data_IF_275244700178
#
_entry.id   IF_275244700178
#
_cell.length_a   1.000
_cell.length_b   1.000
_cell.length_c   1.000
_cell.angle_alpha   90.00
_cell.angle_beta   90.00
_cell.angle_gamma   90.00
#
_symmetry.space_group_name_H-M   'P 1'
#
loop_
_entity.id
_entity.type
_entity.pdbx_description
1 polymer ?
#
# COMPACT_ATOMS: atom_id res chain seq x y z
N UNK A 1 15.66 -13.98 7.30
CA UNK A 1 14.36 -13.38 5.84
C UNK A 1 14.29 -14.29 4.79
N UNK A 2 14.97 -14.58 3.85
CA UNK A 2 14.90 -15.29 2.47
C UNK A 2 14.46 -16.26 2.43
N UNK A 3 15.30 -16.79 3.66
CA UNK A 3 14.66 -18.65 3.75
C UNK A 3 13.40 -18.65 4.56
N UNK A 4 12.78 -17.81 5.08
CA UNK A 4 11.57 -17.69 5.83
C UNK A 4 10.60 -17.38 4.49
N UNK A 5 10.57 -16.43 3.64
CA UNK A 5 9.95 -16.59 1.93
C UNK A 5 9.90 -17.70 1.44
N UNK A 6 11.15 -18.34 0.88
CA UNK A 6 11.31 -19.87 0.50
C UNK A 6 10.84 -20.71 0.83
N UNK A 7 10.16 -20.61 1.99
CA UNK A 7 9.53 -22.03 3.21
C UNK A 7 8.04 -21.66 2.57
N UNK A 8 7.21 -19.99 2.37
CA UNK A 8 6.29 -20.19 2.37
C UNK A 8 5.37 -19.52 0.65
N UNK A 9 6.19 -19.90 -0.38
CA UNK A 9 6.06 -19.82 -1.77
C UNK A 9 5.43 -21.31 -2.27
N UNK A 10 4.05 -21.51 -1.22
CA UNK A 10 3.28 -22.40 -1.74
C UNK A 10 1.81 -21.41 -2.31
N UNK A 11 1.82 -22.21 -3.98
CA UNK A 11 0.61 -20.97 -4.79
C UNK A 11 -0.34 -20.96 -4.35
N UNK A 12 -1.28 -21.97 -3.17
CA UNK A 12 -2.33 -21.94 -2.95
C UNK A 12 -1.72 -20.88 -1.97
N UNK A 13 -1.43 -20.64 -1.36
CA UNK A 13 -1.11 -19.82 0.41
C UNK A 13 -0.92 -18.19 -0.48
N UNK A 14 -0.42 -18.39 -1.44
CA UNK A 14 0.43 -16.97 -2.15
C UNK A 14 -1.08 -16.34 -2.63
N UNK A 15 -1.88 -17.13 -2.99
CA UNK A 15 -3.39 -16.80 -4.07
C UNK A 15 -4.32 -16.54 -3.02
N UNK A 16 -3.76 -17.07 -2.17
CA UNK A 16 -5.23 -16.77 -0.44
C UNK A 16 -4.90 -15.77 0.00
N UNK A 17 -3.56 -15.34 0.39
CA UNK A 17 -3.51 -13.83 0.54
C UNK A 17 -3.43 -12.90 -0.14
N UNK A 18 -3.35 -13.34 -1.59
CA UNK A 18 -3.52 -12.15 -2.76
C UNK A 18 -5.15 -11.80 -2.44
N UNK A 19 -5.46 -12.88 -3.00
CA UNK A 19 -7.45 -12.87 -2.18
C UNK A 19 -7.91 -11.81 -1.41
N UNK A 20 -7.46 -12.39 -0.37
CA UNK A 20 -7.75 -11.74 0.91
C UNK A 20 -7.38 -9.96 0.99
N UNK A 21 -5.58 -9.75 0.67
CA UNK A 21 -5.68 -8.66 0.92
C UNK A 21 -6.25 -7.42 -0.39
N UNK A 22 -6.94 -8.01 -1.84
CA UNK A 22 -7.34 -7.27 -2.57
C UNK A 22 -8.54 -7.16 -2.56
N UNK A 23 -9.72 -8.21 -0.97
CA UNK A 23 -10.48 -8.24 -0.64
C UNK A 23 -10.91 -6.43 0.06
N UNK A 24 -9.79 -6.40 1.32
CA UNK A 24 -9.64 -5.56 2.18
C UNK A 24 -8.92 -4.07 1.23
N UNK A 25 -8.88 -4.36 0.18
CA UNK A 25 -8.40 -3.11 -0.89
C UNK A 25 -9.56 -2.53 -1.66
N UNK A 26 -10.34 -3.50 -2.05
CA UNK A 26 -11.51 -2.83 -2.62
C UNK A 26 -12.84 -2.38 -1.40
N UNK A 27 -12.82 -3.08 -0.12
CA UNK A 27 -13.40 -2.38 0.82
C UNK A 27 -13.49 -1.29 0.96
N UNK A 28 -12.41 -0.68 1.10
CA UNK A 28 -11.41 0.68 1.03
C UNK A 28 -11.78 1.42 -0.03
N UNK A 29 -11.79 1.30 -1.27
CA UNK A 29 -11.78 1.89 -2.00
C UNK A 29 -13.58 2.02 -2.51
N UNK A 30 -14.34 1.15 -1.93
CA UNK A 30 -15.92 1.26 -2.68
C UNK A 30 -16.59 1.82 -0.95
N UNK A 31 -15.57 1.76 0.35
CA UNK A 31 -16.97 1.90 1.44
C UNK A 31 -16.41 2.79 1.99
N UNK A 32 -14.68 2.58 2.58
CA UNK A 32 -14.54 3.18 3.46
C UNK A 32 -13.73 4.58 3.48
N UNK A 33 -13.01 4.72 2.20
CA UNK A 33 -12.26 5.96 1.28
C UNK A 33 -14.16 6.92 1.32
N UNK A 34 -15.00 6.38 0.02
CA UNK A 34 -16.53 7.59 -0.24
C UNK A 34 -16.98 7.90 0.70
N UNK A 35 -16.54 6.95 2.19
CA UNK A 35 -17.31 7.65 3.17
C UNK A 35 -17.12 8.42 3.57
N UNK A 36 -15.74 8.66 3.80
CA UNK A 36 -14.98 9.51 4.28
C UNK A 36 -14.98 11.07 3.62
N UNK A 37 -14.75 10.61 2.12
CA UNK A 37 -14.49 11.92 0.77
C UNK A 37 -15.85 12.42 0.68
N UNK A 38 -17.12 11.65 0.97
CA UNK A 38 -18.16 12.21 1.44
C UNK A 38 -18.68 13.44 1.90
N UNK A 39 -17.49 13.68 2.93
CA UNK A 39 -17.53 15.32 3.38
C UNK A 39 -16.24 15.98 3.27
N UNK A 40 -15.73 15.69 2.17
CA UNK A 40 -14.52 16.54 1.65
C UNK A 40 -14.51 17.73 1.10
N UNK A 41 -15.80 17.85 0.48
CA UNK A 41 -16.12 18.57 -0.25
C UNK A 41 -15.48 18.83 -1.52
N UNK A 42 -15.16 17.34 -1.80
CA UNK A 42 -14.56 16.92 -3.49
C UNK A 42 -12.84 16.86 -3.37
N UNK A 43 -12.32 17.26 -2.18
CA UNK A 43 -10.97 17.08 -2.15
C UNK A 43 -10.39 16.08 -1.76
N UNK A 44 -9.39 14.78 -2.32
CA UNK A 44 -8.91 13.86 -2.52
C UNK A 44 -7.62 14.05 -0.53
N UNK A 45 -8.52 12.46 -0.50
CA UNK A 45 -7.66 12.04 0.87
C UNK A 45 -6.36 12.14 0.71
N UNK A 46 -5.10 12.03 1.72
CA UNK A 46 -3.47 11.70 1.29
C UNK A 46 -3.33 10.61 1.04
N UNK A 47 -4.17 8.77 1.08
CA UNK A 47 -3.87 8.21 0.79
C UNK A 47 -3.99 8.14 -1.08
N UNK A 48 -5.05 9.02 -1.58
CA UNK A 48 -5.23 9.16 -2.76
C UNK A 48 -4.22 9.84 -3.73
N UNK A 49 -3.55 10.69 -2.79
CA UNK A 49 -2.55 11.71 -3.37
C UNK A 49 -0.55 11.35 -3.61
N UNK A 50 -0.14 10.50 -4.97
CA UNK A 50 0.67 9.70 -4.67
C UNK A 50 2.13 11.05 -5.53
N UNK A 51 1.33 12.13 -5.39
CA UNK A 51 2.62 13.03 -6.01
C UNK A 51 2.47 14.25 -4.08
N UNK A 52 1.95 13.67 -3.38
CA UNK A 52 1.90 14.19 -2.03
C UNK A 52 1.22 15.43 -1.77
N UNK A 53 0.92 15.71 -0.58
CA UNK A 53 0.46 17.06 -0.08
C UNK A 53 1.29 18.09 0.56
N UNK A 54 0.46 19.15 0.57
CA UNK A 54 1.14 20.17 1.92
C UNK A 54 0.57 20.71 3.01
N UNK A 55 0.55 21.94 3.95
CA UNK A 55 0.08 21.58 5.10
C UNK A 55 -1.01 22.69 4.67
N UNK A 56 -1.28 23.53 3.66
CA UNK A 56 -2.44 24.03 3.46
C UNK A 56 -3.35 23.13 2.97
N UNK A 57 -3.17 22.42 2.20
CA UNK A 57 -4.41 21.24 1.70
C UNK A 57 -4.88 20.45 2.48
N UNK A 58 -3.77 19.65 3.95
CA UNK A 58 -4.06 19.35 4.89
C UNK A 58 -5.30 20.21 5.58
N UNK A 59 -5.08 21.32 6.16
CA UNK A 59 -5.67 22.22 6.47
C UNK A 59 -6.84 22.48 5.91
N UNK A 60 -6.70 22.63 4.79
CA UNK A 60 -8.19 22.89 4.45
C UNK A 60 -9.08 21.84 3.75
N UNK A 61 -8.62 20.36 3.76
CA UNK A 61 -9.51 18.99 4.08
C UNK A 61 -10.06 19.26 5.30
N UNK A 62 -9.07 19.29 6.16
CA UNK A 62 -9.72 18.85 7.74
C UNK A 62 -10.87 19.74 8.13
N UNK A 63 -10.63 20.95 7.48
CA UNK A 63 -11.36 22.14 7.69
C UNK A 63 -12.98 21.52 6.62
N UNK A 64 -12.86 21.54 5.58
CA UNK A 64 -13.73 20.54 4.65
C UNK A 64 -14.53 19.34 5.58
N UNK A 65 -13.65 18.62 5.78
CA UNK A 65 -14.67 17.25 7.01
C UNK A 65 -15.12 17.71 7.66
N UNK A 66 -14.99 18.36 8.53
CA UNK A 66 -15.96 18.95 9.85
C UNK A 66 -15.55 18.36 10.59
N UNK A 67 -16.15 18.04 11.89
CA UNK A 67 -15.86 17.15 12.88
C UNK A 67 -16.55 15.65 12.38
N UNK A 68 -17.59 15.58 11.78
CA UNK A 68 -18.22 13.97 11.69
C UNK A 68 -17.36 13.37 10.18
N UNK A 69 -16.69 14.17 9.53
CA UNK A 69 -15.51 13.57 8.74
C UNK A 69 -14.20 13.27 8.95
N UNK A 70 -13.65 14.33 10.02
CA UNK A 70 -12.57 13.84 10.42
C UNK A 70 -13.03 12.69 11.48
N UNK A 71 -14.06 12.09 12.07
CA UNK A 71 -14.36 11.50 13.06
C UNK A 71 -14.33 9.86 12.18
N UNK A 72 -14.87 10.06 11.05
CA UNK A 72 -14.97 8.94 10.14
C UNK A 72 -14.16 8.56 9.28
N UNK A 73 -13.20 9.45 8.93
CA UNK A 73 -12.01 9.44 9.26
C UNK A 73 -10.45 8.47 9.87
N UNK A 74 -10.73 9.21 10.91
CA UNK A 74 -9.80 8.53 12.36
C UNK A 74 -10.56 6.62 12.75
N UNK A 75 -11.70 6.49 12.68
CA UNK A 75 -12.55 5.48 13.17
C UNK A 75 -13.01 4.39 12.17
N UNK A 76 -12.76 5.11 10.62
CA UNK A 76 -13.76 3.88 9.90
C UNK A 76 -12.48 3.76 8.59
N UNK A 77 -11.90 4.73 7.97
CA UNK A 77 -11.10 4.39 7.12
C UNK A 77 -9.89 3.58 7.80
N UNK A 78 -9.22 4.97 8.98
CA UNK A 78 -7.88 4.37 9.16
C UNK A 78 -7.72 3.21 9.77
N UNK A 79 -8.49 2.71 11.12
CA UNK A 79 -8.67 1.66 11.36
C UNK A 79 -8.45 0.29 10.02
N UNK A 80 -9.29 0.26 9.06
CA UNK A 80 -9.15 -0.74 7.42
C UNK A 80 -7.82 -0.73 7.15
N UNK A 81 -7.45 0.74 7.02
CA UNK A 81 -6.18 0.89 6.39
C UNK A 81 -4.87 0.49 7.42
N UNK A 82 -4.34 0.35 8.67
CA UNK A 82 -4.03 -0.22 9.48
C UNK A 82 -4.04 -1.37 9.18
N UNK A 83 -4.48 -2.21 8.67
CA UNK A 83 -4.12 -3.85 8.72
C UNK A 83 -3.85 -4.00 6.75
N UNK A 84 -4.32 -3.24 5.83
CA UNK A 84 -3.99 -3.08 4.69
C UNK A 84 -2.43 -2.95 4.67
N UNK A 85 -1.74 -2.24 5.14
CA UNK A 85 0.10 -2.32 5.06
C UNK A 85 0.44 -3.79 5.19
N UNK A 86 -0.10 -4.34 6.18
CA UNK A 86 0.55 -5.86 6.47
C UNK A 86 0.26 -6.84 5.51
N UNK A 87 -1.05 -6.77 5.34
CA UNK A 87 -1.54 -7.63 3.75
C UNK A 87 -0.94 -7.15 2.86
N UNK A 88 -0.84 -6.36 2.27
CA UNK A 88 -0.25 -6.23 1.04
C UNK A 88 1.65 -6.35 1.50
N UNK A 89 2.18 -6.15 2.21
CA UNK A 89 3.54 -6.19 2.16
C UNK A 89 4.10 -7.28 2.27
N UNK A 90 3.07 -8.42 3.24
CA UNK A 90 3.16 -9.80 3.01
C UNK A 90 2.84 -10.98 1.93
N UNK A 91 1.63 -10.46 1.85
CA UNK A 91 1.12 -10.78 0.21
C UNK A 91 2.07 -10.56 -0.96
N UNK A 92 1.93 -9.31 -1.52
CA UNK A 92 2.94 -9.17 -2.65
C UNK A 92 4.43 -9.46 -2.66
N UNK A 93 5.24 -9.32 -1.13
CA UNK A 93 6.30 -10.47 -1.99
C UNK A 93 6.52 -11.40 -1.86
N UNK A 94 5.44 -12.19 -1.57
CA UNK A 94 5.10 -13.49 -1.56
C UNK A 94 4.83 -13.85 -3.28
N UNK A 95 3.92 -13.39 -3.23
CA UNK A 95 3.32 -13.12 -5.08
C UNK A 95 4.79 -13.07 -6.18
N UNK A 96 5.59 -12.04 -5.87
CA UNK A 96 6.61 -11.60 -6.63
C UNK A 96 7.58 -13.24 -6.64
N UNK A 97 7.81 -13.04 -5.27
CA UNK A 97 8.80 -14.54 -4.74
C UNK A 97 8.35 -15.44 -5.59
N UNK A 98 7.00 -15.83 -5.56
CA UNK A 98 6.34 -16.92 -6.40
C UNK A 98 6.85 -17.18 -8.30
N UNK A 99 6.59 -16.42 -8.45
CA UNK A 99 6.95 -15.83 -10.06
C UNK A 99 8.76 -16.18 -10.45
N UNK A 100 9.29 -15.51 -9.16
CA UNK A 100 10.98 -15.62 -9.23
C UNK A 100 11.21 -17.02 -8.98
N UNK A 101 10.30 -17.72 -8.12
CA UNK A 101 10.73 -19.12 -7.68
C UNK A 101 10.23 -20.30 -9.51
N UNK A 102 9.18 -20.04 -9.50
CA UNK A 102 9.05 -20.30 -11.35
C UNK A 102 9.44 -20.47 -12.14
N UNK A 103 10.29 -19.18 -11.88
CA UNK A 103 11.53 -18.87 -13.38
C UNK A 103 12.71 -19.31 -12.94
N UNK A 104 13.26 -20.16 -11.53
CA UNK A 104 14.78 -20.10 -11.10
C UNK A 104 15.21 -19.62 -10.77
N UNK A 105 14.72 -18.14 -10.21
CA UNK A 105 15.52 -16.64 -9.74
C UNK A 105 15.80 -16.95 -8.11
N UNK A 106 15.21 -17.54 -7.47
CA UNK A 106 15.51 -17.23 -6.37
C UNK A 106 16.44 -17.32 -5.35
N UNK A 107 18.13 -17.32 -5.83
CA UNK A 107 18.73 -17.42 -5.76
C UNK A 107 19.72 -16.05 -6.13
N UNK A 108 19.15 -15.14 -7.44
CA UNK A 108 19.37 -14.43 -7.83
C UNK A 108 19.71 -13.07 -6.69
N UNK A 109 20.24 -12.05 -7.02
CA UNK A 109 20.60 -10.80 -5.95
C UNK A 109 18.98 -10.20 -6.28
N UNK A 110 18.17 -10.28 -7.66
CA UNK A 110 16.86 -10.10 -7.84
C UNK A 110 15.62 -10.57 -6.99
N UNK A 111 15.99 -11.42 -5.99
CA UNK A 111 15.20 -11.66 -5.04
C UNK A 111 14.94 -10.91 -3.77
N UNK A 112 15.85 -9.56 -3.82
CA UNK A 112 15.59 -8.67 -2.83
C UNK A 112 14.41 -7.95 -3.17
N UNK A 113 13.92 -7.72 -4.74
CA UNK A 113 12.77 -6.90 -4.77
C UNK A 113 11.36 -7.58 -4.33
N UNK A 114 11.69 -8.52 -3.85
CA UNK A 114 10.59 -9.06 -3.03
C UNK A 114 10.18 -8.34 -1.53
N UNK A 115 11.27 -7.81 -1.13
CA UNK A 115 10.85 -6.96 -0.08
C UNK A 115 10.53 -5.42 -0.29
N UNK A 116 10.22 -4.95 -1.53
CA UNK A 116 10.00 -3.58 -2.19
C UNK A 116 8.66 -3.69 -0.96
N UNK A 117 7.72 -4.27 -1.42
CA UNK A 117 6.31 -4.15 -0.80
C UNK A 117 5.92 -4.37 0.84
N UNK A 118 6.98 -4.68 1.36
CA UNK A 118 7.33 -4.21 3.32
C UNK A 118 7.91 -3.20 3.36
N UNK A 119 8.86 -3.10 2.70
CA UNK A 119 9.10 -1.11 2.84
C UNK A 119 8.22 -0.28 2.62
N UNK A 120 7.29 -0.64 1.68
CA UNK A 120 6.21 -0.09 0.65
C UNK A 120 5.28 0.35 2.41
N UNK A 121 4.73 -1.17 2.70
CA UNK A 121 3.89 -1.32 4.07
C UNK A 121 4.43 -0.68 5.18
N UNK A 122 5.89 -0.70 5.11
CA UNK A 122 5.85 -0.09 6.57
C UNK A 122 5.94 1.60 6.34
N UNK A 123 6.14 2.46 5.19
CA UNK A 123 6.36 3.40 5.07
C UNK A 123 4.77 4.18 4.99
N UNK A 124 3.80 3.41 4.68
CA UNK A 124 2.24 3.01 4.70
C UNK A 124 1.74 3.43 6.14
N UNK A 125 2.28 2.77 7.26
CA UNK A 125 1.99 2.85 8.67
C UNK A 125 2.48 4.14 9.14
N UNK A 126 3.56 4.51 8.78
CA UNK A 126 4.34 5.39 9.29
C UNK A 126 3.71 7.03 8.62
N UNK A 127 2.95 6.90 7.54
CA UNK A 127 1.99 7.63 6.91
C UNK A 127 0.80 7.95 7.90
N UNK A 128 -0.09 6.65 7.90
CA UNK A 128 -1.44 6.45 9.09
C UNK A 128 -1.33 7.01 9.94
N UNK A 129 0.14 6.96 11.04
CA UNK A 129 0.32 7.61 12.01
C UNK A 129 0.50 8.52 12.45
N UNK A 130 1.17 9.48 11.16
CA UNK A 130 1.38 10.76 11.19
C UNK A 130 -0.03 11.56 10.82
N UNK A 131 -1.45 10.90 9.84
CA UNK A 131 -2.30 11.28 9.97
C UNK A 131 -2.80 11.25 10.79
N UNK A 132 -3.37 10.19 11.64
CA UNK A 132 -3.38 10.18 13.39
C UNK A 132 -3.41 11.23 14.12
N UNK A 133 -1.54 11.44 14.25
CA UNK A 133 -1.54 12.16 15.09
C UNK A 133 -1.62 14.30 14.73
N UNK A 134 -1.88 13.84 13.44
CA UNK A 134 -2.44 15.57 12.28
C UNK A 134 -4.02 15.69 12.96
N UNK A 135 -4.46 14.43 12.92
CA UNK A 135 -6.47 14.73 13.11
C UNK A 135 -6.41 14.86 14.41
N UNK A 136 -6.02 14.10 15.13
CA UNK A 136 -6.06 14.39 16.87
C UNK A 136 -5.13 16.05 17.25
N UNK A 137 -4.85 16.69 17.02
CA UNK A 137 -4.26 18.04 17.13
C UNK A 137 -4.48 19.23 16.69
N UNK A 138 -5.92 18.72 15.47
CA UNK A 138 -6.47 19.78 14.85
C UNK A 138 -7.09 20.57 15.46
N UNK A 139 -6.82 21.88 15.68
CA UNK A 139 -6.55 22.73 14.98
C UNK A 139 -5.20 23.02 14.34
N UNK A 140 -4.51 22.85 15.76
CA UNK A 140 -3.05 23.35 16.22
C UNK A 140 -1.98 22.53 15.21
N UNK A 141 -2.46 21.69 13.49
CA UNK A 141 -1.41 21.01 13.47
C UNK A 141 -0.22 22.05 13.20
N UNK A 142 0.59 20.85 13.15
CA UNK A 142 2.31 21.40 12.99
C UNK A 142 2.52 20.92 11.50
N UNK A 143 3.41 22.03 10.97
CA UNK A 143 4.07 22.13 9.42
C UNK A 143 4.99 21.14 9.39
N UNK A 144 5.57 20.77 9.85
CA UNK A 144 6.54 19.38 10.57
C UNK A 144 5.85 18.08 10.21
N UNK A 145 5.41 18.36 11.10
CA UNK A 145 4.49 16.77 11.17
C UNK A 145 4.12 16.73 9.60
N UNK A 146 3.01 17.57 9.10
CA UNK A 146 2.57 17.32 7.61
C UNK A 146 3.84 17.13 6.76
N UNK A 147 4.60 17.47 6.82
CA UNK A 147 5.97 17.57 6.07
C UNK A 147 6.59 16.18 5.69
N UNK A 148 6.76 16.08 6.91
CA UNK A 148 7.46 14.67 7.47
C UNK A 148 6.32 13.22 7.07
N UNK A 149 5.12 13.53 7.35
CA UNK A 149 3.81 12.07 6.55
C UNK A 149 4.14 12.37 5.47
N UNK A 150 3.82 13.74 4.93
CA UNK A 150 4.07 13.71 3.28
C UNK A 150 4.62 13.30 2.37
N UNK A 151 6.41 13.20 3.47
CA UNK A 151 7.52 12.53 3.08
C UNK A 151 7.36 10.98 3.16
N UNK A 152 6.62 10.18 3.98
CA UNK A 152 6.28 9.01 4.02
C UNK A 152 5.79 8.40 2.92
N UNK A 153 4.32 9.39 2.57
CA UNK A 153 3.13 9.04 1.20
C UNK A 153 3.97 9.05 0.33
N UNK A 154 4.81 9.95 -0.26
CA UNK A 154 5.54 10.01 -1.50
C UNK A 154 6.71 8.46 -1.61
N UNK A 155 6.74 8.13 -0.44
CA UNK A 155 8.00 7.19 -0.39
C UNK A 155 6.98 5.66 -0.51
N UNK A 156 6.49 5.60 0.16
CA UNK A 156 4.94 4.88 -0.19
C UNK A 156 4.92 4.59 -1.57
N UNK A 157 4.62 5.56 -2.55
CA UNK A 157 3.67 5.29 -3.39
C UNK A 157 4.73 4.98 -4.36
N UNK A 158 5.45 5.90 -4.31
CA UNK A 158 7.67 5.64 -5.30
C UNK A 158 7.28 3.55 -4.98
N UNK A 159 7.58 2.96 -4.29
CA UNK A 159 7.90 1.92 -3.75
C UNK A 159 6.73 1.04 -4.32
N UNK A 160 5.98 1.08 -4.05
CA UNK A 160 4.50 0.41 -4.68
C UNK A 160 4.38 0.89 -6.57
N UNK A 161 5.13 1.78 -6.87
CA UNK A 161 5.27 1.87 -8.20
C UNK A 161 6.32 0.77 -8.66
N UNK A 162 7.27 1.27 -8.28
CA UNK A 162 8.33 0.50 -8.88
C UNK A 162 8.21 -1.25 -8.56
N UNK A 163 7.31 -1.45 -7.92
CA UNK A 163 7.36 -2.81 -6.90
C UNK A 163 6.04 -3.80 -8.46
N UNK A 164 5.21 -2.53 -8.60
CA UNK A 164 4.15 -3.25 -9.81
C UNK A 164 4.64 -3.19 -10.95
N UNK A 165 5.55 -2.47 -11.45
CA UNK A 165 6.63 -2.36 -12.44
C UNK A 165 7.21 -3.53 -12.67
N UNK A 166 8.06 -4.13 -12.09
CA UNK A 166 8.94 -5.15 -11.54
C UNK A 166 7.89 -6.35 -11.73
N UNK A 167 6.89 -6.65 -10.68
CA UNK A 167 5.94 -7.45 -10.70
C UNK A 167 4.91 -8.26 -12.57
N UNK A 168 5.21 -7.02 -12.72
CA UNK A 168 4.09 -7.27 -14.20
C UNK A 168 5.43 -7.77 -14.98
N UNK A 169 7.16 -7.02 -15.14
CA UNK A 169 7.65 -7.81 -15.94
C UNK A 169 7.77 -9.17 -15.96
N UNK A 170 8.11 -9.74 -14.75
CA UNK A 170 8.31 -11.33 -13.83
C UNK A 170 7.26 -11.73 -14.61
N UNK A 171 5.31 -10.98 -14.27
CA UNK A 171 4.52 -11.73 -14.66
C UNK A 171 4.66 -12.19 -16.07
N UNK A 172 4.68 -11.25 -17.24
CA UNK A 172 4.87 -11.63 -18.58
C UNK A 172 6.02 -12.23 -18.61
N UNK A 173 7.19 -12.67 -18.02
CA UNK A 173 8.47 -13.19 -18.71
C UNK A 173 7.97 -14.72 -17.94
N UNK A 174 6.92 -15.24 -17.16
CA UNK A 174 6.40 -16.25 -16.30
C UNK A 174 5.58 -17.08 -17.57
N UNK A 175 4.61 -15.89 -17.98
CA UNK A 175 3.94 -16.51 -19.30
C UNK A 175 4.20 -16.95 -20.00
N UNK A 176 5.23 -16.03 -20.57
CA UNK A 176 6.32 -16.34 -21.82
C UNK A 176 6.78 -17.98 -21.74
N UNK A 177 7.39 -17.98 -21.06
CA UNK A 177 8.39 -19.37 -20.27
C UNK A 177 6.99 -20.33 -20.40
N UNK A 178 5.88 -20.14 -19.85
CA UNK A 178 4.65 -21.26 -19.66
C UNK A 178 4.51 -21.56 -20.93
N UNK A 179 4.25 -20.71 -22.23
CA UNK A 179 3.76 -20.87 -23.53
C UNK A 179 5.24 -21.85 -24.14
N UNK A 180 6.27 -21.45 -23.92
CA UNK A 180 7.30 -22.18 -24.59
C UNK A 180 7.63 -23.03 -24.22
N UNK A 181 7.01 -23.68 -22.73
CA UNK A 181 6.99 -25.04 -22.59
C UNK A 181 6.18 -26.24 -22.65
N UNK A 182 4.95 -25.67 -23.29
CA UNK A 182 3.88 -26.27 -23.28
C UNK A 182 4.46 -26.86 -25.06
N UNK A 183 5.00 -26.00 -25.89
CA UNK A 183 5.18 -26.43 -27.31
C UNK A 183 6.16 -27.27 -27.84
N UNK A 184 6.91 -27.94 -26.78
CA UNK A 184 8.01 -28.88 -26.84
C UNK A 184 7.22 -29.88 -26.36
#
# INVERSE_FOLDING_TARGET
MKELIKRNINGRKVLLLFILTNIVYVIMLTITIPKVMSYSGGMNLPDMMPAGYDAEYIRSLFNSLGEKGRNAYLFIQLPVDMIYPLLFGISYCLVLAYFLNKLGKTESPLFNLCFLPLFAGLFDYLENFGIIAMLNSYPGNSVILTQVTNVFSVLKSLLTTIYFVVLIIYFILFVIRKFFQKSK
#
